data_IF_187832841310
#
_entry.id   IF_187832841310
#
_cell.length_a   1.000
_cell.length_b   1.000
_cell.length_c   1.000
_cell.angle_alpha   90.00
_cell.angle_beta   90.00
_cell.angle_gamma   90.00
#
_symmetry.space_group_name_H-M   'P 1'
#
loop_
_entity.id
_entity.type
_entity.pdbx_description
1 polymer ?
#
# COMPACT_ATOMS: atom_id res chain seq x y z
N UNK A 1 -5.02 3.85 -15.71
CA UNK A 1 -3.86 4.05 -14.75
C UNK A 1 -3.94 4.71 -13.37
N UNK A 2 -4.39 4.92 -12.69
CA UNK A 2 -4.68 5.01 -10.94
C UNK A 2 -4.19 3.32 -10.41
N UNK A 3 -4.82 3.17 -10.65
CA UNK A 3 -4.81 1.46 -10.21
C UNK A 3 -3.23 0.55 -10.12
N UNK A 4 -2.85 0.84 -11.44
CA UNK A 4 -1.57 0.46 -11.50
C UNK A 4 -0.38 1.06 -10.70
N UNK A 5 -0.81 2.67 -10.45
CA UNK A 5 0.19 3.57 -9.72
C UNK A 5 -0.07 3.08 -8.21
N UNK A 6 -1.15 2.77 -7.98
CA UNK A 6 -1.28 2.42 -6.55
C UNK A 6 -0.92 1.26 -5.81
N UNK A 7 -1.26 0.33 -6.94
CA UNK A 7 -0.68 -1.20 -6.61
C UNK A 7 0.90 -1.44 -6.73
N UNK A 8 1.71 -0.28 -7.57
CA UNK A 8 3.52 0.02 -7.92
C UNK A 8 3.68 0.51 -6.40
N UNK A 9 3.39 1.98 -5.85
CA UNK A 9 3.53 2.71 -4.87
C UNK A 9 3.42 1.26 -3.54
N UNK A 10 2.35 0.54 -3.60
CA UNK A 10 2.49 -0.31 -2.32
C UNK A 10 3.13 -1.65 -2.12
N UNK A 11 3.74 -2.16 -3.46
CA UNK A 11 5.13 -2.73 -3.83
C UNK A 11 6.46 -2.35 -3.25
N UNK A 12 6.44 -1.01 -3.49
CA UNK A 12 7.68 0.00 -2.76
C UNK A 12 7.44 0.53 -1.54
N UNK A 13 6.62 0.31 -0.84
CA UNK A 13 6.58 0.88 0.46
C UNK A 13 7.01 -0.88 1.03
N UNK A 14 6.37 -1.86 0.71
CA UNK A 14 6.46 -3.27 1.11
C UNK A 14 8.17 -3.51 0.65
N UNK A 15 8.73 -3.03 0.07
CA UNK A 15 10.31 -3.49 -0.25
C UNK A 15 10.62 -4.39 -0.78
N UNK A 16 10.05 -4.53 -1.72
CA UNK A 16 9.70 -5.75 -2.26
C UNK A 16 9.73 -5.83 -4.21
N UNK A 17 9.52 -4.69 -4.73
CA UNK A 17 9.70 -4.34 -5.62
C UNK A 17 8.55 -5.24 -6.66
N UNK A 18 8.88 -5.02 -8.14
CA UNK A 18 8.01 -5.94 -8.97
C UNK A 18 8.51 -7.57 -8.64
N UNK A 19 9.25 -8.20 -8.44
CA UNK A 19 10.15 -9.22 -8.14
C UNK A 19 9.31 -10.15 -6.85
N UNK A 20 8.68 -9.72 -5.26
CA UNK A 20 8.51 -10.16 -4.46
C UNK A 20 7.19 -10.46 -3.77
N UNK A 21 6.09 -9.78 -4.12
CA UNK A 21 4.28 -9.85 -4.24
C UNK A 21 3.89 -9.40 -5.53
N UNK A 22 2.96 -10.71 -5.87
CA UNK A 22 2.07 -10.99 -6.68
C UNK A 22 1.20 -9.27 -6.81
N UNK A 23 0.81 -9.13 -7.90
CA UNK A 23 -0.02 -8.16 -8.32
C UNK A 23 -1.78 -8.44 -7.63
N UNK A 24 -1.79 -9.90 -7.62
CA UNK A 24 -3.39 -9.93 -7.28
C UNK A 24 -3.50 -9.89 -5.62
N UNK A 25 -1.96 -9.77 -5.25
CA UNK A 25 -2.08 -10.25 -3.78
C UNK A 25 -2.39 -8.80 -3.20
N UNK A 26 -2.67 -7.58 -4.14
CA UNK A 26 -2.40 -6.10 -3.36
C UNK A 26 -3.82 -5.68 -4.01
N UNK A 27 -4.98 -5.63 -3.35
CA UNK A 27 -6.20 -5.01 -3.64
C UNK A 27 -6.34 -3.49 -3.24
N UNK A 28 -6.85 -2.91 -4.00
CA UNK A 28 -7.15 -1.34 -3.69
C UNK A 28 -8.31 -0.97 -3.94
N UNK A 29 -9.24 -0.59 -2.92
CA UNK A 29 -10.67 -0.55 -2.68
C UNK A 29 -11.00 1.23 -2.58
N UNK A 30 -11.72 1.45 -3.12
CA UNK A 30 -12.74 2.81 -2.39
C UNK A 30 -13.80 2.65 -1.66
N UNK A 31 -13.47 3.04 -0.51
CA UNK A 31 -14.52 3.15 1.09
C UNK A 31 -16.05 4.03 -0.16
N UNK A 32 -16.95 4.02 0.59
CA UNK A 32 -18.33 5.02 0.31
C UNK A 32 -17.71 6.10 0.24
N UNK A 33 -17.41 6.78 1.15
CA UNK A 33 -16.58 8.02 1.03
C UNK A 33 -15.13 8.45 0.28
N UNK A 34 -15.15 7.73 -1.02
CA UNK A 34 -14.21 7.53 -1.50
C UNK A 34 -12.85 7.72 -1.10
N UNK A 35 -12.39 7.19 0.38
CA UNK A 35 -11.02 7.18 0.78
C UNK A 35 -10.62 5.95 0.26
N UNK A 36 -9.49 5.79 -0.85
CA UNK A 36 -8.72 4.74 -0.96
C UNK A 36 -7.93 3.97 -0.08
N UNK A 37 -8.44 2.73 0.19
CA UNK A 37 -8.09 1.05 1.31
C UNK A 37 -7.15 0.13 0.79
N UNK A 38 -6.13 -0.10 1.38
CA UNK A 38 -5.13 -1.16 0.52
C UNK A 38 -5.13 -2.54 1.56
N UNK A 39 -5.47 -3.19 0.76
CA UNK A 39 -5.89 -5.06 1.31
C UNK A 39 -4.20 -5.43 0.80
N UNK A 40 -3.75 -6.40 1.68
CA UNK A 40 -2.60 -7.18 0.94
C UNK A 40 -2.89 -8.64 1.55
N UNK A 41 -2.65 -9.50 0.98
CA UNK A 41 -3.25 -10.76 0.54
C UNK A 41 -1.80 -11.90 0.77
N UNK A 42 -1.68 -12.98 1.21
CA UNK A 42 -0.74 -13.86 1.01
C UNK A 42 0.59 -13.55 1.56
N UNK A 43 1.50 -13.42 0.31
CA UNK A 43 2.68 -12.87 0.61
C UNK A 43 2.96 -11.33 0.95
N UNK A 44 2.25 -10.91 0.01
CA UNK A 44 2.09 -9.26 0.60
C UNK A 44 2.12 -8.76 1.84
N UNK A 45 0.59 -9.74 2.36
CA UNK A 45 0.32 -9.51 3.95
C UNK A 45 1.57 -10.55 4.62
N UNK A 46 2.26 -11.35 4.15
CA UNK A 46 3.09 -11.90 5.32
C UNK A 46 4.45 -10.68 5.44
N UNK A 47 4.58 -10.69 4.40
CA UNK A 47 5.92 -9.10 4.44
C UNK A 47 5.68 -8.27 5.08
N UNK A 48 4.16 -7.32 4.94
CA UNK A 48 3.99 -6.20 5.64
C UNK A 48 3.96 -6.40 7.13
N UNK A 49 3.83 -7.91 7.83
CA UNK A 49 4.09 -8.41 9.23
C UNK A 49 4.93 -8.23 9.60
N UNK A 50 5.91 -8.67 8.34
CA UNK A 50 7.43 -9.07 8.80
C UNK A 50 8.14 -8.00 8.93
N UNK A 51 7.37 -6.51 8.45
CA UNK A 51 8.06 -4.94 8.56
C UNK A 51 7.24 -4.34 9.84
N UNK A 52 6.64 -5.35 9.72
CA UNK A 52 5.99 -4.69 11.57
C UNK A 52 5.01 -3.46 10.35
N UNK A 53 4.46 -3.23 9.49
CA UNK A 53 3.42 -2.30 8.99
C UNK A 53 2.18 -2.55 9.56
N UNK A 54 1.59 -2.01 9.89
CA UNK A 54 0.04 -1.74 10.75
C UNK A 54 -1.32 -1.55 9.90
N UNK A 55 -0.64 -0.20 9.72
CA UNK A 55 -1.14 0.53 8.67
C UNK A 55 -1.12 0.90 7.49
N UNK A 56 -1.56 0.92 5.81
CA UNK A 56 -1.19 1.44 5.25
C UNK A 56 -2.09 2.59 4.66
N UNK A 57 -1.45 3.87 4.88
CA UNK A 57 -2.12 5.14 4.25
C UNK A 57 -1.59 5.29 2.94
N UNK A 58 -3.23 5.21 1.96
CA UNK A 58 -2.42 5.80 0.47
C UNK A 58 -3.27 6.57 0.11
N UNK A 59 -2.64 8.19 -0.72
CA UNK A 59 -3.34 8.54 -1.74
C UNK A 59 -2.96 8.78 -3.05
N UNK A 60 -4.28 9.12 -3.80
CA UNK A 60 -4.41 9.12 -5.17
C UNK A 60 -4.56 10.15 -6.13
N UNK A 61 -3.75 10.45 -7.01
CA UNK A 61 -4.46 11.33 -7.73
C UNK A 61 -4.33 11.35 -9.33
N UNK A 62 -5.30 12.00 -10.06
CA UNK A 62 -5.04 11.63 -11.47
C UNK A 62 -5.55 12.53 -12.45
N UNK A 63 -4.76 12.72 -13.26
CA UNK A 63 -4.99 14.00 -14.57
C UNK A 63 -5.46 13.31 -15.81
N UNK A 64 -5.53 13.70 -16.95
CA UNK A 64 -5.73 13.48 -18.06
C UNK A 64 -4.26 12.56 -18.19
N UNK A 65 -3.73 13.48 -17.93
CA UNK A 65 -2.39 13.28 -18.28
C UNK A 65 -0.90 12.46 -17.60
N UNK A 66 -1.61 12.00 -16.09
CA UNK A 66 -0.84 11.73 -15.28
C UNK A 66 -1.35 11.25 -14.40
N UNK A 67 -1.14 10.22 -13.61
CA UNK A 67 -1.55 9.19 -12.32
C UNK A 67 -0.59 8.91 -11.26
N UNK A 68 -0.66 9.92 -10.29
CA UNK A 68 0.95 9.64 -8.87
C UNK A 68 -0.24 8.98 -8.12
N UNK A 69 1.01 7.94 -6.97
CA UNK A 69 0.41 7.74 -5.93
C UNK A 69 1.05 7.17 -4.47
N UNK A 70 0.77 8.39 -3.42
CA UNK A 70 1.83 8.28 -2.35
C UNK A 70 1.19 7.00 -1.08
N UNK A 71 2.18 6.50 -1.07
CA UNK A 71 2.17 5.24 0.26
C UNK A 71 3.02 5.35 1.29
N UNK A 72 2.07 5.46 2.20
CA UNK A 72 2.24 5.75 3.75
C UNK A 72 2.59 4.27 4.85
N UNK A 73 3.38 3.37 5.26
CA UNK A 73 3.20 2.73 6.54
C UNK A 73 3.81 3.37 7.49
N UNK A 74 2.80 3.02 8.58
CA UNK A 74 2.75 3.09 9.59
C UNK A 74 3.05 1.56 10.51
N UNK A 75 4.60 1.64 11.21
CA UNK A 75 4.66 0.77 11.80
C UNK A 75 4.26 1.13 12.97
N UNK A 76 3.90 0.02 13.85
CA UNK A 76 3.49 0.34 15.11
C UNK A 76 3.88 -0.41 16.16
N UNK A 77 4.85 0.42 16.25
CA UNK A 77 6.06 -0.20 16.88
C UNK A 77 5.32 0.98 18.15
N UNK A 78 4.42 0.21 19.43
CA UNK A 78 4.33 1.11 20.36
C UNK A 78 5.59 1.78 20.74
N UNK A 79 5.47 3.32 20.64
CA UNK A 79 6.72 4.45 21.23
C UNK A 79 6.44 4.50 22.44
N UNK A 80 7.21 2.85 23.73
CA UNK A 80 7.40 2.72 24.82
C UNK A 80 7.76 3.81 24.73
N UNK A 81 7.73 5.27 25.42
CA UNK A 81 8.23 6.36 26.12
C UNK A 81 8.87 5.57 27.53
N UNK A 82 9.93 4.90 28.02
CA UNK A 82 10.16 4.93 29.08
C UNK A 82 11.49 6.03 29.88
#
# INVERSE_FOLDING_TARGET
AVRFAAKEAVMKALGTGIKGVGWREIEVLSNRNGKPLVYLHGGAQQKARGLGLGELAISLSHSRDYAIASVIGGSNEGCDHK
#
